data_IF_560027674759
#
_entry.id   IF_560027674759
#
_cell.length_a   1.000
_cell.length_b   1.000
_cell.length_c   1.000
_cell.angle_alpha   90.00
_cell.angle_beta   90.00
_cell.angle_gamma   90.00
#
_symmetry.space_group_name_H-M   'P 1'
#
loop_
_entity.id
_entity.type
_entity.pdbx_description
1 polymer ?
#
# COMPACT_ATOMS: atom_id res chain seq x y z
N UNK A 1 36.51 9.44 11.47
CA UNK A 1 35.65 10.03 9.83
C UNK A 1 35.06 8.81 9.14
N UNK A 2 34.05 8.24 9.51
CA UNK A 2 33.78 7.23 8.89
C UNK A 2 32.52 7.25 9.56
N UNK A 3 32.09 7.71 10.14
CA UNK A 3 30.79 7.78 10.77
C UNK A 3 29.45 8.20 9.85
N UNK A 4 29.79 9.98 9.70
CA UNK A 4 28.70 10.28 8.55
C UNK A 4 28.52 9.97 7.39
N UNK A 5 29.25 9.15 6.93
CA UNK A 5 29.17 8.23 5.44
C UNK A 5 28.02 7.16 5.34
N UNK A 6 27.82 6.97 6.29
CA UNK A 6 26.56 5.89 6.72
C UNK A 6 25.17 6.32 6.49
N UNK A 7 24.95 7.40 7.72
CA UNK A 7 24.03 8.69 8.10
C UNK A 7 23.59 8.75 6.29
N UNK A 8 24.08 9.34 5.20
CA UNK A 8 24.00 9.74 4.20
C UNK A 8 23.38 8.83 3.30
N UNK A 9 23.29 7.64 3.37
CA UNK A 9 23.04 6.66 2.44
C UNK A 9 21.73 5.68 3.04
N UNK A 10 21.32 5.91 3.95
CA UNK A 10 20.07 6.19 4.86
C UNK A 10 18.88 6.20 4.04
N UNK A 11 18.89 7.50 4.20
CA UNK A 11 18.21 9.02 3.32
C UNK A 11 17.68 7.99 1.65
N UNK A 12 18.76 7.83 1.08
CA UNK A 12 18.62 7.65 -0.38
C UNK A 12 17.84 6.47 -0.77
N UNK A 13 18.08 5.52 0.08
CA UNK A 13 17.30 4.06 0.29
C UNK A 13 15.95 3.71 0.68
N UNK A 14 15.81 4.75 1.77
CA UNK A 14 14.15 5.22 2.12
C UNK A 14 13.43 5.82 1.31
N UNK A 15 14.04 7.16 1.02
CA UNK A 15 13.53 7.64 0.09
C UNK A 15 13.56 6.98 -1.72
N UNK A 16 13.63 6.18 -2.01
CA UNK A 16 13.51 5.20 -3.45
C UNK A 16 12.47 4.05 -3.17
N UNK A 17 12.70 3.28 -1.63
CA UNK A 17 11.35 2.49 -1.55
C UNK A 17 10.58 3.01 -1.21
N UNK A 18 10.04 4.16 -0.68
CA UNK A 18 8.89 5.52 -0.45
C UNK A 18 8.33 5.85 -2.17
N UNK A 19 9.09 6.21 -2.86
CA UNK A 19 8.79 6.36 -4.26
C UNK A 19 8.30 5.72 -5.27
N UNK A 20 9.08 3.73 -5.00
CA UNK A 20 8.50 2.82 -5.69
C UNK A 20 7.23 3.13 -5.06
N UNK A 21 6.70 2.95 -3.83
CA UNK A 21 5.28 2.26 -2.99
C UNK A 21 4.81 3.63 -3.66
N UNK A 22 4.74 4.74 -3.65
CA UNK A 22 3.97 5.38 -4.35
C UNK A 22 3.41 5.54 -5.96
N UNK A 23 4.37 5.07 -6.36
CA UNK A 23 4.31 4.88 -8.40
C UNK A 23 3.65 3.33 -8.20
N UNK A 24 3.64 2.41 -7.27
CA UNK A 24 2.37 1.07 -7.10
C UNK A 24 1.34 1.48 -6.96
N UNK A 25 1.26 2.62 -5.44
CA UNK A 25 -0.03 2.92 -5.37
C UNK A 25 -1.08 3.37 -5.91
N UNK A 26 -0.04 4.30 -7.23
CA UNK A 26 -0.57 5.13 -8.20
C UNK A 26 -1.18 4.34 -9.17
N UNK A 27 -0.49 3.09 -10.02
CA UNK A 27 -1.24 1.67 -10.11
C UNK A 27 -2.72 1.28 -9.93
N UNK A 28 -3.03 1.40 -8.52
CA UNK A 28 -4.62 1.13 -7.88
C UNK A 28 -5.57 2.45 -8.39
N UNK A 29 -6.46 1.36 -8.84
CA UNK A 29 -7.79 1.98 -9.19
C UNK A 29 -8.51 3.03 -8.40
N UNK A 30 -9.57 3.36 -8.33
CA UNK A 30 -9.81 4.53 -7.24
C UNK A 30 -10.55 3.77 -6.42
N UNK A 31 -11.57 2.44 -6.54
CA UNK A 31 -12.41 1.82 -5.79
C UNK A 31 -10.57 0.58 -5.03
N UNK A 32 -9.73 0.75 -5.73
CA UNK A 32 -8.82 -0.10 -4.71
C UNK A 32 -7.93 0.75 -4.01
N UNK A 33 -7.80 2.41 -4.71
CA UNK A 33 -7.42 2.80 -3.16
C UNK A 33 -8.22 3.51 -2.07
N UNK A 34 -9.77 3.35 -2.60
CA UNK A 34 -10.26 3.58 -0.77
C UNK A 34 -10.64 2.42 0.22
N UNK A 35 -10.00 1.57 -0.15
CA UNK A 35 -10.17 0.21 0.53
C UNK A 35 -8.98 -0.16 0.73
N UNK A 36 -8.15 0.54 0.63
CA UNK A 36 -6.69 -0.16 1.24
C UNK A 36 -6.19 1.12 1.80
N UNK A 37 -6.71 2.69 1.76
CA UNK A 37 -6.65 3.61 2.24
C UNK A 37 -7.57 3.56 4.03
N UNK A 38 -8.59 2.92 3.38
CA UNK A 38 -9.53 2.76 4.92
C UNK A 38 -8.07 1.52 5.66
N UNK A 39 -8.42 0.36 4.93
CA UNK A 39 -7.65 -1.08 5.84
C UNK A 39 -5.86 0.09 6.27
N UNK A 40 -5.19 0.86 5.84
CA UNK A 40 -4.03 1.34 6.25
C UNK A 40 -4.62 2.57 7.51
N UNK A 41 -5.36 2.91 7.55
CA UNK A 41 -6.32 3.40 8.85
C UNK A 41 -6.31 2.27 9.97
N UNK A 42 -6.14 1.32 10.01
CA UNK A 42 -6.73 -0.53 10.80
C UNK A 42 -7.93 -0.08 11.13
N UNK A 43 -8.50 0.55 10.14
CA UNK A 43 -10.37 0.02 10.23
C UNK A 43 -10.33 -1.62 9.69
N UNK A 44 -11.54 -1.73 10.48
CA UNK A 44 -11.71 -3.22 10.38
C UNK A 44 -12.80 -3.48 9.15
N UNK A 45 -12.71 -4.85 8.75
CA UNK A 45 -13.64 -5.29 7.46
C UNK A 45 -14.75 -4.99 7.80
N UNK A 46 -15.34 -4.66 8.72
CA UNK A 46 -16.80 -4.55 9.12
C UNK A 46 -16.98 -3.23 8.84
N UNK A 47 -16.04 -1.80 9.39
CA UNK A 47 -16.24 -0.79 9.46
C UNK A 47 -15.97 -0.11 7.74
N UNK A 48 -15.21 -0.95 7.21
CA UNK A 48 -14.90 -0.69 5.45
C UNK A 48 -16.21 -0.88 4.86
N UNK A 49 -16.82 -2.12 5.48
CA UNK A 49 -17.91 -2.61 4.77
C UNK A 49 -18.72 -1.89 4.71
N UNK A 50 -19.38 -1.39 5.98
CA UNK A 50 -20.21 -0.04 6.36
C UNK A 50 -20.24 1.77 5.23
N UNK A 51 -18.48 1.72 5.75
CA UNK A 51 -18.56 3.15 4.82
C UNK A 51 -18.62 3.07 3.13
N UNK A 52 -18.22 1.58 3.00
CA UNK A 52 -18.30 1.37 0.97
C UNK A 52 -19.82 0.69 0.57
N UNK A 53 -20.74 0.40 1.67
CA UNK A 53 -21.60 -0.27 1.27
C UNK A 53 -21.51 -1.33 0.42
N UNK A 54 -20.19 -2.34 0.39
CA UNK A 54 -20.34 -3.20 0.25
C UNK A 54 -20.17 -4.63 1.07
N UNK A 55 -20.04 -5.92 1.36
CA UNK A 55 -20.47 -6.80 2.12
C UNK A 55 -18.72 -6.94 2.72
N UNK A 56 -18.62 -7.66 3.95
CA UNK A 56 -17.52 -7.92 4.90
C UNK A 56 -16.58 -8.94 4.04
N UNK A 57 -17.25 -10.03 3.37
CA UNK A 57 -16.25 -10.74 2.31
C UNK A 57 -15.76 -10.00 1.40
N UNK A 58 -16.64 -9.50 0.60
CA UNK A 58 -16.14 -8.60 -0.62
C UNK A 58 -15.15 -7.55 0.05
N UNK A 59 -14.94 -6.95 0.89
CA UNK A 59 -13.78 -6.28 1.46
C UNK A 59 -12.94 -7.27 1.58
N UNK A 60 -12.37 -8.28 2.28
CA UNK A 60 -11.41 -9.08 2.42
C UNK A 60 -11.47 -9.63 1.25
N UNK A 61 -12.20 -10.23 0.10
CA UNK A 61 -10.99 -10.52 -0.84
C UNK A 61 -10.85 -9.62 -1.96
N UNK A 62 -11.57 -8.68 -1.60
CA UNK A 62 -10.61 -7.37 -2.28
C UNK A 62 -9.40 -6.84 -1.69
N UNK A 63 -9.18 -6.45 -0.31
CA UNK A 63 -7.80 -6.35 0.01
C UNK A 63 -7.20 -7.68 -0.31
N UNK A 64 -6.79 -8.75 -0.24
CA UNK A 64 -5.93 -9.68 -0.91
C UNK A 64 -5.76 -9.39 -2.30
N UNK A 65 -6.63 -9.35 -2.92
CA UNK A 65 -6.31 -8.99 -4.59
C UNK A 65 -5.90 -7.72 -4.63
N UNK A 66 -5.88 -6.74 -4.23
CA UNK A 66 -5.03 -5.30 -3.83
C UNK A 66 -3.81 -5.61 -3.57
N UNK A 67 -3.12 -6.02 -2.31
CA UNK A 67 -2.11 -6.88 -1.62
C UNK A 67 -1.26 -7.81 -3.03
N UNK A 68 -1.91 -8.80 -3.90
CA UNK A 68 -1.78 -9.59 -4.72
C UNK A 68 -1.02 -8.82 -5.77
N UNK A 69 -2.15 -7.79 -6.61
CA UNK A 69 -1.92 -6.78 -7.57
C UNK A 69 -0.63 -6.08 -7.20
N UNK A 70 -0.61 -5.33 -6.16
CA UNK A 70 0.83 -4.38 -5.31
C UNK A 70 2.23 -5.26 -5.78
N UNK A 71 2.10 -6.57 -5.16
CA UNK A 71 3.20 -7.90 -4.84
C UNK A 71 3.32 -8.17 -6.52
N UNK A 72 2.95 -8.26 -7.59
CA UNK A 72 3.03 -8.49 -8.70
C UNK A 72 3.32 -7.52 -9.84
N UNK A 73 3.27 -5.94 -9.28
CA UNK A 73 3.40 -4.91 -9.38
C UNK A 73 4.94 -4.76 -9.64
N UNK A 74 5.65 -4.88 -7.98
CA UNK A 74 6.62 -5.34 -7.80
C UNK A 74 7.56 -6.17 -7.71
N UNK A 75 7.17 -7.48 -8.98
CA UNK A 75 7.86 -8.32 -9.34
C UNK A 75 8.17 -8.20 -10.70
N UNK A 76 7.93 -7.27 -11.56
CA UNK A 76 8.11 -6.84 -13.00
C UNK A 76 9.22 -5.72 -13.24
N UNK A 77 9.28 -5.15 -12.17
CA UNK A 77 10.55 -3.60 -12.21
C UNK A 77 11.84 -4.37 -11.50
#
# INVERSE_FOLDING_TARGET
>A
MNDKIADLAHDDHEELLIRQLYSLVEKLNWEEKSIITLYLQELSHKEIAEILGISVSNVGTKIQRIKLKLKNLNKME
#
